data_IF_437595585852
#
_entry.id   IF_437595585852
#
_cell.length_a   1.000
_cell.length_b   1.000
_cell.length_c   1.000
_cell.angle_alpha   90.00
_cell.angle_beta   90.00
_cell.angle_gamma   90.00
#
_symmetry.space_group_name_H-M   'P 1'
#
loop_
_entity.id
_entity.type
_entity.pdbx_description
1 polymer ?
#
# COMPACT_ATOMS: atom_id res chain seq x y z
N UNK A 1 -42.40 10.77 10.35
CA UNK A 1 -42.87 8.88 10.64
C UNK A 1 -42.77 8.83 9.00
N UNK A 2 -41.82 7.92 8.53
CA UNK A 2 -41.58 7.48 7.39
C UNK A 2 -43.15 6.06 7.48
N UNK A 3 -43.68 5.97 6.30
CA UNK A 3 -44.37 5.14 6.38
C UNK A 3 -44.37 4.11 6.68
N UNK A 4 -45.10 2.70 7.11
CA UNK A 4 -44.78 1.45 7.43
C UNK A 4 -44.97 0.70 6.17
N UNK A 5 -43.89 0.60 4.98
CA UNK A 5 -43.65 -0.20 3.76
C UNK A 5 -43.76 -2.02 4.21
N UNK A 6 -44.50 -1.96 3.34
CA UNK A 6 -44.83 -3.93 3.35
C UNK A 6 -43.64 -4.87 3.39
N UNK A 7 -42.91 -4.74 4.11
CA UNK A 7 -41.88 -5.25 4.71
C UNK A 7 -42.49 -6.61 5.24
N UNK A 8 -41.70 -8.12 5.18
CA UNK A 8 -41.60 -9.26 5.93
C UNK A 8 -41.32 -9.06 7.15
N UNK A 9 -42.24 -9.20 8.28
CA UNK A 9 -42.14 -9.30 9.54
C UNK A 9 -42.16 -11.04 10.33
N UNK A 10 -41.57 -10.91 11.57
CA UNK A 10 -42.28 -12.43 12.23
C UNK A 10 -42.88 -11.59 14.00
N UNK A 11 -43.62 -10.96 14.14
CA UNK A 11 -44.03 -10.14 15.16
C UNK A 11 -45.32 -11.59 15.91
N UNK A 12 -45.53 -12.00 15.54
CA UNK A 12 -46.03 -13.75 16.32
C UNK A 12 -45.07 -14.86 16.41
N UNK A 13 -43.68 -14.67 16.45
CA UNK A 13 -42.67 -15.88 16.54
C UNK A 13 -43.18 -17.02 15.62
N UNK A 14 -43.77 -16.96 14.17
CA UNK A 14 -44.67 -17.65 13.55
C UNK A 14 -42.73 -18.43 13.01
N UNK A 15 -42.68 -19.75 12.51
CA UNK A 15 -41.60 -20.44 12.07
C UNK A 15 -41.08 -19.64 10.72
N UNK A 16 -41.61 -18.35 10.18
CA UNK A 16 -40.96 -17.46 9.21
C UNK A 16 -41.63 -16.16 9.21
N UNK A 17 -40.69 -15.74 8.62
CA UNK A 17 -41.19 -13.96 8.59
C UNK A 17 -42.16 -14.29 7.75
N UNK A 18 -43.69 -13.20 7.43
CA UNK A 18 -44.61 -13.03 6.69
C UNK A 18 -45.21 -11.36 6.50
N UNK A 19 -45.49 -11.22 5.36
CA UNK A 19 -46.87 -10.33 5.21
C UNK A 19 -48.61 -10.85 5.20
N UNK A 20 -49.25 -9.37 5.10
CA UNK A 20 -50.19 -9.85 4.63
C UNK A 20 -50.72 -9.35 2.95
N UNK A 21 -50.99 -10.08 2.04
CA UNK A 21 -50.85 -10.15 0.42
C UNK A 21 -52.41 -10.08 0.32
N UNK A 22 -53.19 -9.59 -0.51
CA UNK A 22 -53.99 -9.14 -1.41
C UNK A 22 -54.75 -10.40 -1.64
N UNK A 23 -56.03 -10.66 -0.75
CA UNK A 23 -56.93 -12.06 -1.28
C UNK A 23 -58.21 -11.85 -1.83
N UNK A 24 -59.18 -12.33 -2.44
CA UNK A 24 -59.93 -12.42 -3.05
C UNK A 24 -61.63 -11.75 -2.46
N UNK A 25 -61.33 -11.79 -0.92
CA UNK A 25 -62.39 -11.44 -0.48
C UNK A 25 -61.59 -10.90 1.17
N UNK A 26 -60.50 -10.75 1.58
CA UNK A 26 -59.73 -10.23 2.94
C UNK A 26 -58.36 -10.15 2.69
N UNK A 27 -57.19 -9.94 3.24
CA UNK A 27 -56.32 -10.18 3.53
C UNK A 27 -55.40 -11.33 3.87
N UNK A 28 -54.77 -12.18 3.41
CA UNK A 28 -54.42 -13.51 3.44
C UNK A 28 -53.04 -13.44 4.19
N UNK A 29 -52.74 -14.02 4.65
CA UNK A 29 -50.86 -14.09 5.63
C UNK A 29 -50.29 -15.31 4.49
N UNK A 30 -49.07 -14.90 4.11
CA UNK A 30 -48.13 -15.52 3.68
C UNK A 30 -46.72 -15.59 3.64
N UNK A 31 -45.96 -16.41 3.72
CA UNK A 31 -44.79 -16.46 4.26
C UNK A 31 -43.65 -15.88 3.20
N UNK A 32 -42.81 -15.38 4.05
CA UNK A 32 -41.98 -14.67 3.07
C UNK A 32 -40.66 -15.76 2.87
N UNK A 33 -40.16 -16.04 1.88
CA UNK A 33 -38.74 -16.45 1.32
C UNK A 33 -37.48 -15.70 1.62
N UNK A 34 -36.93 -15.48 2.74
CA UNK A 34 -35.81 -14.08 3.26
C UNK A 34 -34.57 -15.34 3.16
N UNK A 35 -33.44 -15.20 2.66
CA UNK A 35 -32.41 -15.90 2.60
C UNK A 35 -31.73 -15.29 4.12
N UNK A 36 -30.98 -16.73 4.58
CA UNK A 36 -30.11 -16.91 6.19
C UNK A 36 -28.98 -15.83 5.67
N UNK A 37 -28.71 -15.10 6.31
CA UNK A 37 -27.68 -13.89 6.93
C UNK A 37 -26.83 -15.43 6.66
N UNK A 38 -26.21 -16.26 7.25
CA UNK A 38 -25.56 -16.99 7.06
C UNK A 38 -24.58 -17.78 5.46
N UNK A 39 -25.77 -17.49 4.48
CA UNK A 39 -25.55 -17.80 3.14
C UNK A 39 -24.76 -16.57 2.58
N UNK A 40 -24.66 -15.28 3.45
CA UNK A 40 -24.16 -13.98 2.56
C UNK A 40 -22.68 -13.70 3.03
N UNK A 41 -21.62 -13.52 1.77
CA UNK A 41 -20.29 -13.57 1.70
C UNK A 41 -19.94 -12.65 3.15
N UNK A 42 -20.89 -11.78 3.26
CA UNK A 42 -20.88 -10.65 4.03
C UNK A 42 -21.15 -11.03 5.95
N UNK A 43 -21.35 -12.11 5.98
CA UNK A 43 -21.86 -12.74 7.60
C UNK A 43 -20.65 -13.94 7.83
N UNK A 44 -20.60 -13.89 9.01
CA UNK A 44 -20.05 -12.41 9.49
C UNK A 44 -19.11 -11.42 8.77
N UNK A 45 -19.48 -9.63 8.94
CA UNK A 45 -18.39 -9.33 8.06
C UNK A 45 -17.27 -9.31 7.58
N UNK A 46 -16.62 -9.93 6.37
CA UNK A 46 -15.11 -10.03 6.51
C UNK A 46 -14.50 -8.99 6.53
N UNK A 47 -14.88 -7.46 5.82
CA UNK A 47 -14.13 -6.00 6.31
C UNK A 47 -14.25 -5.88 7.71
N UNK A 48 -12.65 -5.41 8.07
CA UNK A 48 -12.54 -5.28 9.15
C UNK A 48 -12.43 -3.16 9.34
N UNK A 49 -12.37 -3.11 10.47
CA UNK A 49 -11.87 -1.96 10.60
C UNK A 49 -13.09 -1.10 10.78
N UNK A 50 -14.50 -1.54 10.34
CA UNK A 50 -15.68 -1.07 10.09
C UNK A 50 -15.79 -0.83 8.73
N UNK A 51 -15.07 -1.58 8.04
CA UNK A 51 -15.35 -1.59 6.37
C UNK A 51 -16.61 -2.04 6.14
N UNK A 52 -17.19 -1.23 5.17
CA UNK A 52 -18.72 -1.71 4.42
C UNK A 52 -18.58 -2.66 3.78
N UNK A 53 -18.87 -3.96 3.98
CA UNK A 53 -18.93 -5.07 2.77
C UNK A 53 -20.52 -4.97 1.59
N UNK A 54 -19.85 -5.13 0.71
CA UNK A 54 -20.77 -5.35 -0.66
C UNK A 54 -20.85 -7.08 -1.17
N UNK A 55 -22.16 -7.31 -1.01
CA UNK A 55 -21.94 -8.92 -1.98
C UNK A 55 -21.93 -8.46 -3.52
N UNK A 56 -20.87 -9.40 -4.04
CA UNK A 56 -21.00 -9.64 -5.89
C UNK A 56 -20.84 -10.73 -5.84
N UNK A 57 -21.65 -10.75 -6.16
CA UNK A 57 -22.47 -12.52 -6.81
C UNK A 57 -21.98 -13.41 -5.40
N UNK A 58 -21.24 -13.94 -5.92
CA UNK A 58 -20.74 -15.07 -4.73
C UNK A 58 -19.76 -14.99 -3.99
N UNK A 59 -19.08 -13.48 -4.25
CA UNK A 59 -17.88 -12.85 -3.42
C UNK A 59 -18.26 -11.75 -2.65
N UNK A 60 -17.43 -11.32 -2.35
CA UNK A 60 -17.80 -9.67 -1.43
C UNK A 60 -16.88 -8.95 -2.21
N UNK A 61 -17.24 -7.47 -1.82
CA UNK A 61 -15.93 -6.59 -1.77
C UNK A 61 -16.28 -5.44 -0.35
N UNK A 62 -15.08 -5.27 -0.15
CA UNK A 62 -14.84 -4.69 1.35
C UNK A 62 -14.81 -2.55 0.55
N UNK A 63 -15.76 -1.90 1.29
CA UNK A 63 -15.45 -0.15 0.88
C UNK A 63 -15.13 0.45 2.28
N UNK A 64 -13.17 0.67 2.27
CA UNK A 64 -13.13 0.88 3.12
C UNK A 64 -13.27 2.93 3.98
N UNK A 65 -13.57 2.41 5.62
CA UNK A 65 -13.42 4.06 6.04
C UNK A 65 -11.78 4.75 5.76
N UNK A 66 -11.95 6.07 5.33
CA UNK A 66 -10.78 7.30 5.56
C UNK A 66 -9.79 6.78 6.61
N UNK A 67 -8.69 6.44 6.50
CA UNK A 67 -7.29 6.04 7.30
C UNK A 67 -7.15 4.64 7.18
N UNK A 68 -8.14 3.59 6.16
CA UNK A 68 -8.01 2.13 5.75
C UNK A 68 -7.80 1.87 4.55
N UNK A 69 -7.33 0.73 4.27
CA UNK A 69 -7.05 0.19 3.37
C UNK A 69 -6.64 -1.20 3.08
N UNK A 70 -6.46 -2.56 2.10
CA UNK A 70 -6.84 -4.00 2.23
C UNK A 70 -8.34 -4.24 1.57
N UNK A 71 -8.18 -5.41 0.88
CA UNK A 71 -9.21 -5.86 0.14
C UNK A 71 -10.41 -6.43 1.86
N UNK A 72 -10.18 -6.49 3.07
CA UNK A 72 -10.80 -6.46 3.66
C UNK A 72 -10.43 -5.00 4.74
N UNK A 73 -10.00 -4.08 4.48
CA UNK A 73 -9.63 -2.90 5.17
C UNK A 73 -9.28 -3.22 7.02
N UNK A 74 -8.16 -4.21 6.20
CA UNK A 74 -6.91 -4.63 7.64
C UNK A 74 -5.86 -3.94 8.00
N UNK A 75 -5.53 -2.86 6.85
CA UNK A 75 -4.55 -2.05 7.02
C UNK A 75 -4.93 -0.68 7.14
N UNK A 76 -4.48 -0.09 8.03
CA UNK A 76 -4.43 1.42 8.86
C UNK A 76 -3.32 2.41 7.92
N UNK A 77 -4.07 3.18 7.76
CA UNK A 77 -3.37 4.02 6.82
C UNK A 77 -3.09 5.17 8.60
N UNK A 78 -3.12 5.04 9.57
CA UNK A 78 -2.61 6.03 10.45
C UNK A 78 -1.12 5.83 10.35
N UNK A 79 -1.52 7.47 10.10
CA UNK A 79 0.01 8.55 10.90
C UNK A 79 1.33 8.02 11.04
N UNK A 80 1.82 6.92 9.67
CA UNK A 80 3.40 7.32 9.54
C UNK A 80 3.42 8.28 8.93
N UNK A 81 4.25 9.50 9.14
CA UNK A 81 4.58 10.86 8.47
C UNK A 81 5.24 10.05 7.21
N UNK A 82 5.32 10.50 5.94
CA UNK A 82 5.90 10.27 5.07
C UNK A 82 7.37 10.10 5.25
N UNK A 83 7.89 11.08 6.39
CA UNK A 83 8.99 11.18 6.96
C UNK A 83 9.71 10.29 7.91
N UNK A 84 9.02 8.81 8.05
CA UNK A 84 9.87 8.45 9.01
C UNK A 84 9.28 6.55 8.01
N UNK A 85 9.36 6.25 6.75
CA UNK A 85 9.30 5.26 6.49
C UNK A 85 9.93 4.95 4.87
N UNK A 86 10.85 3.58 4.87
CA UNK A 86 11.55 3.91 3.59
C UNK A 86 10.72 3.56 2.04
N UNK A 87 10.54 3.95 0.89
CA UNK A 87 10.00 3.91 0.07
C UNK A 87 11.21 2.83 -1.27
N UNK A 88 12.28 2.79 -0.92
CA UNK A 88 12.77 1.34 -1.58
C UNK A 88 13.00 0.73 -0.53
N UNK A 89 12.92 -1.12 -0.41
CA UNK A 89 13.30 -1.52 0.17
C UNK A 89 14.92 -1.66 1.02
N UNK A 90 15.98 -1.13 0.06
CA UNK A 90 16.96 -0.59 0.79
C UNK A 90 16.70 0.41 1.32
N UNK A 91 15.95 1.35 1.24
CA UNK A 91 16.11 3.15 1.85
C UNK A 91 17.02 3.95 1.59
N UNK A 92 17.54 3.86 -0.01
CA UNK A 92 18.70 4.87 -0.53
C UNK A 92 18.13 5.77 -0.01
N UNK A 93 16.90 6.71 -0.57
CA UNK A 93 16.21 7.22 -0.38
C UNK A 93 15.92 8.08 1.01
N UNK A 94 15.97 7.50 1.68
CA UNK A 94 15.28 7.10 2.92
C UNK A 94 15.75 8.68 3.65
N UNK A 95 14.95 9.71 3.80
CA UNK A 95 15.18 10.88 4.55
C UNK A 95 14.72 11.38 5.72
N UNK A 96 14.09 10.06 6.47
CA UNK A 96 13.63 10.13 7.67
C UNK A 96 14.70 10.26 9.07
N UNK A 97 14.23 10.31 10.25
CA UNK A 97 14.39 10.41 11.39
C UNK A 97 14.75 9.96 12.25
N UNK A 98 14.59 8.29 12.23
CA UNK A 98 15.10 6.94 12.69
C UNK A 98 16.46 7.48 12.79
N UNK A 99 16.81 7.21 14.03
CA UNK A 99 18.37 7.09 14.62
C UNK A 99 18.28 6.30 15.56
N UNK A 100 18.07 5.01 15.54
CA UNK A 100 18.07 4.02 16.63
C UNK A 100 17.91 2.80 15.81
N UNK A 101 19.32 1.55 15.93
CA UNK A 101 18.80 0.54 14.84
C UNK A 101 17.97 -0.45 15.37
N UNK A 102 18.40 -1.84 14.49
CA UNK A 102 17.45 -3.06 14.56
C UNK A 102 17.17 -3.61 16.68
N UNK A 103 18.22 -3.04 17.32
CA UNK A 103 18.90 -3.97 18.44
C UNK A 103 18.47 -2.70 19.65
N UNK A 104 18.00 -1.55 19.03
CA UNK A 104 17.58 -0.66 19.88
C UNK A 104 19.18 0.45 19.92
N UNK A 105 20.19 0.30 19.40
CA UNK A 105 21.25 1.27 20.05
C UNK A 105 21.19 2.45 19.27
N UNK A 106 21.24 3.50 20.19
CA UNK A 106 21.67 5.29 19.46
C UNK A 106 22.31 5.33 18.69
N UNK A 107 21.99 5.54 17.38
CA UNK A 107 22.69 5.79 16.23
C UNK A 107 23.86 6.92 16.58
N UNK A 108 25.74 7.00 16.16
CA UNK A 108 26.61 7.89 16.22
C UNK A 108 25.85 8.94 15.70
N UNK A 109 26.19 10.18 15.35
CA UNK A 109 26.20 11.61 14.90
C UNK A 109 26.93 11.04 13.55
N UNK A 110 26.39 10.95 12.16
CA UNK A 110 27.97 11.22 11.05
C UNK A 110 28.75 12.07 11.31
N UNK A 111 28.56 13.07 11.88
CA UNK A 111 29.74 14.41 11.78
C UNK A 111 30.83 13.80 12.65
N UNK A 112 30.72 13.35 14.07
CA UNK A 112 31.07 12.74 14.56
C UNK A 112 32.23 11.83 14.60
N UNK A 113 33.42 11.80 15.11
CA UNK A 113 34.53 10.73 14.73
C UNK A 113 34.86 9.84 16.24
N UNK A 114 33.75 9.73 17.40
CA UNK A 114 33.94 8.97 18.25
C UNK A 114 32.14 8.59 18.25
N UNK A 115 32.23 7.26 19.03
CA UNK A 115 33.67 5.88 19.25
C UNK A 115 33.88 5.69 17.77
N UNK A 116 33.28 5.94 16.95
CA UNK A 116 33.97 5.11 16.18
C UNK A 116 34.47 6.35 14.49
N UNK A 117 35.70 6.38 14.20
CA UNK A 117 36.13 6.92 12.98
C UNK A 117 35.64 6.94 11.57
N UNK A 118 35.24 7.44 10.84
CA UNK A 118 34.90 6.74 9.36
C UNK A 118 34.95 7.83 8.87
N UNK A 119 34.24 7.89 7.21
CA UNK A 119 34.88 8.77 6.38
C UNK A 119 32.94 9.50 5.63
N UNK A 120 32.24 9.08 6.43
CA UNK A 120 30.46 9.31 5.86
C UNK A 120 30.27 10.49 7.01
N UNK A 121 30.94 12.18 6.79
CA UNK A 121 30.65 13.04 7.47
C UNK A 121 29.79 13.94 7.13
N UNK A 122 29.68 14.50 5.95
CA UNK A 122 28.30 14.86 5.70
C UNK A 122 27.02 14.85 5.20
N UNK A 123 26.29 13.98 6.58
CA UNK A 123 25.32 13.12 6.31
C UNK A 123 24.15 14.10 6.89
N UNK A 124 23.65 14.25 7.76
CA UNK A 124 22.52 14.54 8.60
C UNK A 124 22.71 14.20 9.97
N UNK A 125 22.96 14.83 10.87
CA UNK A 125 22.49 14.72 12.63
C UNK A 125 23.01 13.10 12.48
N UNK A 126 22.59 12.11 13.08
CA UNK A 126 22.81 11.16 13.56
C UNK A 126 21.50 9.97 12.98
N UNK A 127 21.01 10.57 11.56
CA UNK A 127 20.00 9.60 11.48
C UNK A 127 20.31 8.45 10.03
N UNK A 128 19.70 7.30 10.11
CA UNK A 128 20.08 6.15 9.57
C UNK A 128 19.98 6.68 7.74
N UNK A 129 21.01 6.36 7.45
CA UNK A 129 20.89 5.98 6.04
C UNK A 129 21.68 5.48 4.68
N UNK A 130 21.38 5.31 3.78
CA UNK A 130 22.27 4.25 2.96
C UNK A 130 23.08 4.82 2.42
N UNK A 131 24.61 5.51 2.65
CA UNK A 131 25.11 5.78 1.21
C UNK A 131 25.95 5.07 0.62
N UNK A 132 26.39 3.72 0.90
CA UNK A 132 26.76 2.67 0.39
C UNK A 132 26.17 1.80 -0.08
N UNK A 133 24.79 1.64 -0.36
CA UNK A 133 23.91 0.58 -0.94
C UNK A 133 24.20 -0.94 -0.09
N UNK A 134 23.94 -0.43 1.11
CA UNK A 134 23.69 -1.43 2.03
C UNK A 134 22.08 -2.10 1.65
N UNK A 135 21.39 -3.31 2.59
CA UNK A 135 20.48 -3.35 1.90
C UNK A 135 19.24 -3.24 2.73
N UNK A 136 19.72 -2.20 3.97
CA UNK A 136 18.46 -1.53 4.20
C UNK A 136 19.26 -0.04 5.14
N UNK A 137 19.09 0.82 5.01
CA UNK A 137 19.31 2.16 6.43
C UNK A 137 20.22 1.61 7.26
N UNK A 138 21.41 2.51 7.65
CA UNK A 138 21.94 1.70 9.29
C UNK A 138 22.94 3.00 9.39
N UNK A 139 23.39 3.20 10.80
CA UNK A 139 23.98 4.19 11.43
C UNK A 139 25.56 3.52 12.08
N UNK A 140 26.35 4.15 12.28
CA UNK A 140 27.29 4.01 13.17
C UNK A 140 26.78 3.95 14.35
N UNK A 141 26.99 2.89 15.37
CA UNK A 141 26.34 3.26 16.79
C UNK A 141 27.62 4.19 17.72
N UNK A 142 26.73 4.43 19.04
CA UNK A 142 26.77 4.66 20.40
C UNK A 142 27.94 4.06 20.78
N UNK A 143 27.67 2.51 20.78
CA UNK A 143 28.16 1.19 21.40
C UNK A 143 30.10 0.93 20.79
N UNK A 144 30.43 0.74 21.92
CA UNK A 144 32.40 1.34 20.87
C UNK A 144 32.88 -0.38 20.71
N UNK A 145 31.65 -1.13 20.94
CA UNK A 145 31.86 -2.78 20.68
C UNK A 145 31.41 -2.88 19.31
N UNK A 146 30.06 -2.13 18.67
CA UNK A 146 29.52 -2.73 17.72
C UNK A 146 29.68 -1.02 17.05
N UNK A 147 30.25 -1.31 15.68
CA UNK A 147 30.53 -0.88 14.86
C UNK A 147 29.63 0.14 14.39
N UNK A 148 28.70 -0.13 13.27
CA UNK A 148 27.68 -0.20 12.94
C UNK A 148 26.11 -1.29 12.98
N UNK A 149 25.49 -0.58 12.50
CA UNK A 149 24.05 -1.72 12.86
C UNK A 149 23.07 -1.39 11.59
N UNK A 150 22.27 -2.14 10.74
CA UNK A 150 20.87 -1.65 10.12
C UNK A 150 19.88 -0.96 11.34
N UNK A 151 19.48 -0.45 10.84
CA UNK A 151 17.72 0.69 11.14
C UNK A 151 17.03 -0.24 11.16
N UNK A 152 16.34 -0.47 12.15
CA UNK A 152 14.40 -1.40 11.53
C UNK A 152 13.32 0.13 10.89
N UNK A 153 13.77 0.07 9.92
CA UNK A 153 12.96 1.41 9.28
C UNK A 153 11.37 0.61 8.02
N UNK A 154 10.55 0.54 8.88
CA UNK A 154 9.13 -0.34 8.04
C UNK A 154 9.07 0.96 6.50
N UNK A 155 8.86 -0.15 5.73
CA UNK A 155 8.36 0.34 4.04
C UNK A 155 7.63 1.21 4.53
N UNK A 156 7.35 1.99 3.74
CA UNK A 156 5.96 2.67 3.52
C UNK A 156 4.63 1.79 3.24
N UNK A 157 3.94 1.79 4.04
CA UNK A 157 2.29 1.07 4.60
C UNK A 157 1.58 2.14 4.05
N UNK A 158 1.77 1.82 2.58
CA UNK A 158 0.46 2.25 1.75
C UNK A 158 0.19 0.61 1.11
N UNK A 159 -1.28 0.04 1.16
CA UNK A 159 -0.80 -0.99 0.04
C UNK A 159 -0.30 -0.06 -1.28
N UNK A 160 0.71 -0.81 -1.99
CA UNK A 160 0.74 -0.41 -3.37
C UNK A 160 0.08 0.49 -4.35
N UNK A 161 -0.11 1.56 -4.13
CA UNK A 161 -1.35 2.50 -4.30
C UNK A 161 -1.02 2.22 -6.45
N UNK A 162 -1.55 1.15 -6.55
CA UNK A 162 -2.19 0.87 -7.75
C UNK A 162 -2.79 2.01 -8.86
N UNK A 163 -3.13 3.17 -8.39
CA UNK A 163 -3.57 4.27 -9.02
C UNK A 163 -2.59 5.46 -8.56
N UNK A 164 -3.06 6.54 -9.50
CA UNK A 164 -2.11 7.76 -9.02
C UNK A 164 -2.91 8.67 -8.49
N UNK A 165 -2.96 8.97 -6.88
CA UNK A 165 -3.89 9.97 -6.58
C UNK A 165 -3.93 11.24 -7.28
N UNK A 166 -5.24 12.09 -6.85
CA UNK A 166 -5.19 13.46 -7.37
C UNK A 166 -4.34 14.29 -6.87
N UNK A 167 -4.02 14.24 -5.21
CA UNK A 167 -2.52 15.13 -4.92
C UNK A 167 -1.34 14.71 -6.04
N UNK A 168 -1.07 13.32 -6.17
CA UNK A 168 0.06 13.21 -7.30
C UNK A 168 -0.78 12.77 -9.11
N UNK A 169 -0.71 13.86 -9.59
CA UNK A 169 -1.06 13.19 -10.81
C UNK A 169 -0.18 13.05 -11.48
N UNK A 170 0.64 13.26 -11.38
CA UNK A 170 2.40 12.78 -12.13
C UNK A 170 2.56 11.25 -11.80
N UNK A 171 2.53 10.90 -10.92
CA UNK A 171 3.36 9.86 -10.09
C UNK A 171 4.36 9.90 -9.38
N UNK A 172 5.24 10.62 -9.07
CA UNK A 172 6.37 11.21 -8.47
C UNK A 172 6.53 10.84 -6.98
N UNK A 173 5.73 10.13 -6.21
CA UNK A 173 5.52 9.40 -5.59
C UNK A 173 5.15 8.27 -5.80
N UNK A 174 4.39 7.46 -6.92
CA UNK A 174 4.15 6.22 -7.14
C UNK A 174 4.75 4.96 -6.96
N UNK A 175 4.49 4.23 -6.11
CA UNK A 175 4.79 2.60 -5.57
C UNK A 175 3.95 1.97 -6.25
N UNK A 176 3.46 1.67 -6.87
CA UNK A 176 2.37 0.16 -7.42
C UNK A 176 3.12 -0.25 -7.82
N UNK A 177 3.12 -1.63 -8.12
CA UNK A 177 3.42 -2.88 -8.26
C UNK A 177 3.34 -2.50 -10.42
N UNK A 178 3.25 -2.37 -11.15
CA UNK A 178 2.66 -2.12 -12.70
C UNK A 178 4.33 -2.06 -12.88
N UNK A 179 4.26 -3.29 -13.87
CA UNK A 179 5.27 -4.01 -14.61
C UNK A 179 5.82 -3.60 -16.25
N UNK A 180 4.26 -3.28 -16.52
CA UNK A 180 4.22 -3.40 -17.83
C UNK A 180 4.05 -1.74 -18.63
N UNK A 181 4.25 -1.48 -19.52
CA UNK A 181 3.83 -0.50 -20.13
C UNK A 181 2.84 -0.28 -21.27
N UNK A 182 2.40 1.19 -21.57
CA UNK A 182 0.72 1.38 -21.92
C UNK A 182 0.71 0.12 -23.09
N UNK A 183 1.84 -0.08 -23.99
CA UNK A 183 1.86 -0.83 -24.94
C UNK A 183 2.07 -2.06 -24.93
N UNK A 184 2.24 -2.68 -23.84
CA UNK A 184 2.25 -4.17 -23.36
C UNK A 184 3.90 -4.74 -23.37
N UNK A 185 4.98 -3.47 -23.16
CA UNK A 185 6.33 -4.14 -23.33
C UNK A 185 6.41 -4.83 -22.20
N UNK A 186 7.37 -5.68 -21.58
CA UNK A 186 7.54 -5.95 -20.03
C UNK A 186 8.63 -4.96 -19.69
N UNK A 187 8.64 -4.26 -18.40
CA UNK A 187 9.66 -3.40 -18.13
C UNK A 187 10.68 -3.99 -17.85
N UNK A 188 12.16 -3.53 -17.90
CA UNK A 188 13.48 -3.89 -17.53
C UNK A 188 13.77 -3.16 -16.15
N UNK A 189 14.30 -4.56 -15.32
CA UNK A 189 14.79 -4.14 -13.87
C UNK A 189 15.74 -2.27 -13.93
N UNK A 190 15.57 -2.08 -12.95
CA UNK A 190 16.53 -0.83 -13.18
C UNK A 190 17.72 -0.80 -12.64
N UNK A 191 17.80 -1.83 -11.93
CA UNK A 191 19.69 -2.14 -11.92
C UNK A 191 19.98 -3.39 -12.92
N UNK A 192 19.33 -3.50 -13.57
CA UNK A 192 20.05 -4.07 -15.02
C UNK A 192 20.36 -2.94 -16.07
N UNK A 193 21.21 -2.99 -16.67
CA UNK A 193 21.86 -2.27 -17.66
C UNK A 193 22.08 -2.98 -18.91
N UNK A 194 20.81 -3.96 -19.11
CA UNK A 194 20.47 -4.89 -20.49
C UNK A 194 19.34 -4.58 -20.67
N UNK A 195 18.85 -4.58 -22.22
CA UNK A 195 19.46 -4.06 -23.06
C UNK A 195 19.47 -2.78 -23.20
N UNK A 196 19.09 -1.62 -22.56
CA UNK A 196 19.64 -0.39 -22.00
C UNK A 196 20.10 -0.44 -20.65
N UNK A 197 21.37 0.82 -21.36
CA UNK A 197 22.36 1.02 -20.60
C UNK A 197 21.67 2.30 -19.68
N UNK A 198 21.51 2.81 -18.54
CA UNK A 198 20.93 3.81 -17.93
C UNK A 198 21.80 4.38 -16.99
N UNK A 199 21.09 5.86 -16.48
CA UNK A 199 21.97 6.26 -15.06
C UNK A 199 20.99 5.48 -13.89
N UNK A 200 19.78 5.21 -14.09
CA UNK A 200 18.63 5.01 -12.94
C UNK A 200 18.95 3.35 -11.77
N UNK A 201 20.04 2.65 -12.22
CA UNK A 201 20.48 1.79 -11.39
C UNK A 201 20.51 1.77 -9.98
N UNK A 202 20.02 2.93 -9.55
CA UNK A 202 19.63 2.58 -7.85
C UNK A 202 18.49 2.86 -7.12
N UNK A 203 17.25 3.19 -8.17
CA UNK A 203 15.72 3.05 -8.16
C UNK A 203 15.19 1.31 -7.67
N UNK A 204 15.83 0.93 -7.55
CA UNK A 204 14.98 -0.41 -6.91
C UNK A 204 16.43 -1.28 -7.55
N UNK A 205 16.53 -2.45 -6.15
CA UNK A 205 16.92 -3.62 -6.73
C UNK A 205 15.82 -4.31 -6.80
N UNK A 206 15.83 -5.42 -7.45
CA UNK A 206 14.97 -6.63 -7.84
C UNK A 206 13.37 -6.55 -8.68
N UNK A 207 12.72 -5.43 -8.61
CA UNK A 207 11.92 -5.11 -9.42
C UNK A 207 11.87 -4.02 -10.40
N UNK A 208 11.37 -4.35 -11.45
CA UNK A 208 11.06 -3.67 -12.70
C UNK A 208 9.91 -2.64 -12.55
N UNK A 209 9.32 -1.94 -11.60
CA UNK A 209 7.82 -1.68 -11.38
C UNK A 209 8.02 -0.25 -12.21
N UNK A 210 6.93 0.41 -13.05
CA UNK A 210 7.07 1.58 -13.38
C UNK A 210 7.51 2.30 -12.22
N UNK A 211 8.43 3.82 -12.26
CA UNK A 211 8.12 5.08 -11.47
C UNK A 211 8.24 6.37 -12.39
N UNK A 212 8.31 7.85 -11.38
CA UNK A 212 8.93 8.85 -12.34
C UNK A 212 9.81 9.37 -11.47
N UNK A 213 11.04 8.99 -11.57
CA UNK A 213 12.25 9.55 -11.44
C UNK A 213 12.69 10.73 -11.40
N UNK A 214 12.48 11.34 -12.25
CA UNK A 214 13.06 12.80 -13.04
C UNK A 214 11.71 13.42 -13.87
N UNK A 215 10.47 13.12 -12.94
CA UNK A 215 9.35 14.01 -12.93
C UNK A 215 9.17 14.17 -14.34
N UNK A 216 8.54 13.01 -15.05
CA UNK A 216 8.38 12.95 -16.56
C UNK A 216 6.55 12.87 -16.35
N UNK A 217 6.03 13.00 -17.38
CA UNK A 217 4.40 13.14 -17.05
C UNK A 217 3.66 12.31 -16.45
N UNK A 218 3.85 11.05 -16.57
CA UNK A 218 3.29 10.10 -15.54
C UNK A 218 4.45 8.98 -15.63
N UNK A 219 4.48 7.89 -14.91
CA UNK A 219 5.34 6.98 -14.49
C UNK A 219 5.80 6.11 -15.53
N UNK A 220 6.73 5.31 -15.60
CA UNK A 220 7.48 4.95 -16.72
C UNK A 220 8.55 3.92 -16.69
N UNK A 221 9.31 3.31 -17.29
CA UNK A 221 9.92 2.11 -17.38
C UNK A 221 11.02 2.01 -18.78
N UNK A 222 12.57 1.70 -18.18
CA UNK A 222 12.95 1.00 -19.47
C UNK A 222 12.24 -0.34 -19.96
N UNK A 223 12.08 -0.36 -21.41
CA UNK A 223 11.77 -1.93 -21.54
C UNK A 223 12.60 -3.34 -22.04
N UNK A 224 12.01 -3.83 -21.86
CA UNK A 224 12.98 -5.55 -21.94
C UNK A 224 12.95 -5.32 -23.80
N UNK A 225 12.48 -4.71 -24.53
CA UNK A 225 12.19 -4.84 -26.12
C UNK A 225 13.88 -4.03 -26.34
N UNK A 226 14.96 -4.49 -27.68
CA UNK A 226 15.59 -3.88 -27.75
C UNK A 226 15.48 -2.48 -28.57
N UNK A 227 14.70 -2.65 -29.19
CA UNK A 227 13.96 -1.47 -30.33
C UNK A 227 13.01 -0.29 -29.81
N UNK A 228 12.53 -0.55 -28.42
CA UNK A 228 12.25 0.57 -27.47
C UNK A 228 12.76 0.90 -25.99
N UNK A 229 13.23 1.73 -26.59
CA UNK A 229 14.28 2.35 -25.08
C UNK A 229 13.62 2.53 -23.87
N UNK A 230 12.56 3.19 -23.63
CA UNK A 230 11.59 3.01 -22.62
C UNK A 230 10.50 3.69 -23.02
N UNK A 231 9.27 3.74 -21.97
CA UNK A 231 7.62 3.24 -22.71
C UNK A 231 7.55 4.30 -20.93
N UNK A 232 5.76 4.82 -21.57
CA UNK A 232 4.90 5.06 -20.07
C UNK A 232 4.13 3.88 -19.64
N UNK A 233 3.93 3.80 -18.58
CA UNK A 233 2.83 2.87 -17.90
C UNK A 233 1.58 3.33 -17.76
N UNK A 234 0.24 2.61 -17.70
CA UNK A 234 -1.15 2.84 -17.80
C UNK A 234 -1.54 2.50 -16.11
N UNK A 235 -1.48 3.86 -15.86
CA UNK A 235 -1.62 3.59 -14.12
C UNK A 235 -2.81 4.22 -14.16
N UNK A 236 -3.70 3.22 -13.79
CA UNK A 236 -5.13 4.29 -13.54
C UNK A 236 -5.47 5.41 -12.30
N UNK A 237 -6.02 6.12 -12.79
CA UNK A 237 -6.06 7.40 -11.70
C UNK A 237 -7.43 7.20 -10.44
N UNK A 238 -6.94 7.38 -9.05
CA UNK A 238 -7.36 7.56 -8.06
C UNK A 238 -8.79 8.94 -8.14
#
# INVERSE_FOLDING_TARGET
MEEDANYCRNPDYSSKPWCYVQGDTRPVKEYCEIPSCADSPCFPSPCKNRGQCKVEGTSFSCSCLQGFSGNKCEIQITGLVEEECKRSRIGYDYTGKVHVTQSGITCQAWSSQTPHSHSHTSLPENYCRNPDREPAPWCYTTDPNKRWELCNISDCVTPPLQCLPTNDPQGKKYFGSMTVTIKGDPCQRWDSQTPHTHRFGGLSDQDNYCRNPDGEKVPWCYTTNPKNKYDYCAIPHC
#
